data_IF_308741452105
#
_entry.id   IF_308741452105
#
_cell.length_a   1.000
_cell.length_b   1.000
_cell.length_c   1.000
_cell.angle_alpha   90.00
_cell.angle_beta   90.00
_cell.angle_gamma   90.00
#
_symmetry.space_group_name_H-M   'P 1'
#
loop_
_entity.id
_entity.type
_entity.pdbx_description
1 polymer ?
#
# COMPACT_ATOMS: atom_id res chain seq x y z
N UNK A 1 -1.01 -18.76 0.23
CA UNK A 1 -1.83 -17.77 1.08
C UNK A 1 -0.68 -17.66 1.83
N UNK A 2 -0.70 -16.77 3.09
CA UNK A 2 0.28 -17.04 3.81
C UNK A 2 -0.15 -17.17 5.32
N UNK A 3 0.85 -17.33 6.21
CA UNK A 3 0.57 -16.93 8.16
C UNK A 3 0.99 -15.74 8.18
N UNK A 4 0.76 -14.51 8.50
CA UNK A 4 1.19 -13.68 8.62
C UNK A 4 1.89 -13.15 10.35
N UNK A 5 1.22 -13.68 11.01
CA UNK A 5 0.96 -13.72 12.68
C UNK A 5 0.72 -14.54 13.77
N UNK A 6 1.37 -15.14 14.46
CA UNK A 6 1.44 -16.39 15.24
C UNK A 6 0.55 -15.55 16.72
N UNK A 7 -0.79 -15.30 16.67
CA UNK A 7 -1.63 -14.92 17.36
C UNK A 7 -1.82 -15.44 19.40
N UNK A 8 -1.38 -17.11 19.25
CA UNK A 8 -1.36 -17.39 20.67
C UNK A 8 -1.12 -18.79 20.42
N UNK A 9 -0.65 -19.78 21.26
CA UNK A 9 -0.15 -21.03 21.61
C UNK A 9 -1.08 -21.34 22.78
N UNK A 10 -1.91 -22.57 22.74
CA UNK A 10 -2.78 -23.15 23.89
C UNK A 10 -1.80 -24.52 23.78
N UNK A 11 -0.97 -24.89 24.51
CA UNK A 11 -0.14 -25.80 24.63
C UNK A 11 -1.16 -27.03 25.57
N UNK A 12 -2.15 -26.58 25.94
CA UNK A 12 -2.74 -27.61 27.32
C UNK A 12 -3.82 -28.87 26.73
N UNK A 13 -4.09 -27.55 25.64
CA UNK A 13 -5.23 -28.64 24.49
C UNK A 13 -4.48 -28.65 23.12
N UNK A 14 -3.58 -28.29 22.51
CA UNK A 14 -2.95 -28.85 21.73
C UNK A 14 -2.90 -27.95 20.58
N UNK A 15 -3.48 -26.47 20.77
CA UNK A 15 -3.80 -25.48 19.21
C UNK A 15 -2.90 -24.57 19.29
N UNK A 16 -2.63 -23.99 17.93
CA UNK A 16 -1.84 -23.32 17.39
C UNK A 16 -2.94 -21.95 16.94
N UNK A 17 -2.66 -20.71 17.11
CA UNK A 17 -3.84 -19.61 16.66
C UNK A 17 -3.00 -18.78 15.83
N UNK A 18 -3.65 -18.63 14.59
CA UNK A 18 -2.65 -17.42 13.99
C UNK A 18 -3.82 -16.61 12.94
N UNK A 19 -2.73 -15.77 12.96
CA UNK A 19 -3.33 -14.57 11.28
C UNK A 19 -3.43 -14.72 10.01
N UNK A 20 -3.74 -14.97 9.06
CA UNK A 20 -3.77 -15.13 7.76
C UNK A 20 -4.50 -15.24 6.41
N UNK A 21 -3.86 -15.50 5.46
CA UNK A 21 -4.82 -14.70 4.35
C UNK A 21 -5.73 -15.98 3.34
N UNK A 22 -5.50 -16.81 3.92
CA UNK A 22 -6.33 -18.37 3.37
C UNK A 22 -7.22 -18.17 2.75
N UNK A 23 -8.27 -17.13 3.00
CA UNK A 23 -9.45 -16.76 2.72
C UNK A 23 -9.56 -15.84 1.45
N UNK A 24 -8.34 -15.01 1.29
CA UNK A 24 -7.74 -14.22 0.37
C UNK A 24 -7.01 -13.25 0.59
N UNK A 25 -5.98 -12.62 -0.03
CA UNK A 25 -4.92 -11.71 0.16
C UNK A 25 -5.29 -10.09 0.43
N UNK A 26 -6.56 -9.78 0.25
CA UNK A 26 -7.08 -8.56 0.81
C UNK A 26 -7.77 -8.37 1.97
N UNK A 27 -7.92 -10.04 2.24
CA UNK A 27 -8.43 -10.19 4.16
C UNK A 27 -7.32 -10.71 4.74
N UNK A 28 -7.37 -10.85 6.44
CA UNK A 28 -6.97 -11.46 7.28
C UNK A 28 -8.14 -11.74 7.76
N UNK A 29 -7.95 -13.22 8.27
CA UNK A 29 -8.81 -13.66 9.71
C UNK A 29 -7.54 -14.72 10.98
N UNK A 30 -8.78 -14.77 11.69
CA UNK A 30 -7.97 -15.40 12.56
C UNK A 30 -8.26 -17.03 12.44
N UNK A 31 -7.02 -18.19 12.42
CA UNK A 31 -7.34 -19.60 11.97
C UNK A 31 -6.63 -20.23 13.56
N UNK A 32 -7.02 -21.58 13.28
CA UNK A 32 -6.80 -22.07 14.30
C UNK A 32 -5.85 -23.76 13.63
N UNK A 33 -4.77 -24.64 14.56
CA UNK A 33 -4.68 -26.04 13.85
C UNK A 33 -4.11 -26.46 15.04
N UNK A 34 -4.20 -27.48 14.99
CA UNK A 34 -3.43 -28.70 15.64
C UNK A 34 -2.10 -28.25 15.74
N UNK A 35 -1.41 -28.45 17.35
CA UNK A 35 0.11 -27.97 17.76
C UNK A 35 0.84 -29.38 17.18
N UNK A 36 0.25 -31.09 17.36
CA UNK A 36 0.80 -32.21 17.17
C UNK A 36 -0.30 -32.60 15.88
N UNK A 37 0.77 -33.50 15.19
CA UNK A 37 0.35 -34.24 14.30
C UNK A 37 -0.19 -35.52 14.15
N UNK A 38 -1.08 -35.66 15.33
CA UNK A 38 -1.37 -37.06 15.43
C UNK A 38 -1.50 -37.93 14.37
N UNK A 39 -0.37 -38.77 13.89
CA UNK A 39 -0.95 -40.06 13.09
C UNK A 39 -0.03 -39.49 11.45
N UNK A 40 0.47 -38.49 11.72
CA UNK A 40 0.88 -37.83 10.04
C UNK A 40 0.01 -37.11 9.75
N UNK A 41 -1.32 -36.70 9.80
CA UNK A 41 -1.88 -36.07 8.98
C UNK A 41 -2.03 -34.30 9.67
N UNK A 42 -1.31 -33.54 8.14
CA UNK A 42 -1.66 -32.27 8.82
C UNK A 42 -3.04 -32.01 9.20
N UNK A 43 -3.63 -31.25 10.17
CA UNK A 43 -5.02 -30.63 9.47
C UNK A 43 -5.49 -29.07 9.27
N UNK A 44 -5.94 -29.26 8.60
CA UNK A 44 -6.68 -28.05 7.68
C UNK A 44 -6.75 -27.10 8.57
N UNK A 45 -6.31 -25.96 8.27
CA UNK A 45 -6.22 -24.92 9.59
C UNK A 45 -8.26 -24.52 9.40
N UNK A 46 -8.66 -24.09 10.91
CA UNK A 46 -10.22 -23.50 10.88
C UNK A 46 -10.26 -22.39 11.28
N UNK A 47 -10.86 -21.73 10.64
CA UNK A 47 -11.04 -20.20 9.86
C UNK A 47 -12.32 -19.49 11.29
N UNK A 48 -12.11 -18.83 12.58
CA UNK A 48 -12.29 -18.62 13.68
C UNK A 48 -13.20 -16.75 13.34
N UNK A 49 -12.74 -16.25 13.02
CA UNK A 49 -13.70 -15.46 12.22
C UNK A 49 -14.55 -15.44 10.78
N UNK A 50 -15.45 -14.55 11.18
CA UNK A 50 -16.48 -14.85 10.03
C UNK A 50 -16.79 -13.90 9.08
N UNK A 51 -16.79 -12.86 9.32
CA UNK A 51 -17.24 -10.97 8.47
C UNK A 51 -15.99 -11.17 7.63
N UNK A 52 -16.43 -10.73 6.54
CA UNK A 52 -15.29 -10.64 5.26
C UNK A 52 -14.78 -9.07 5.60
N UNK A 53 -13.08 -9.22 5.55
CA UNK A 53 -12.75 -7.86 5.84
C UNK A 53 -11.65 -8.09 6.46
N UNK A 54 -11.06 -7.13 7.06
CA UNK A 54 -9.39 -7.33 8.19
C UNK A 54 -9.55 -7.35 9.40
N UNK A 55 -9.26 -8.71 9.99
CA UNK A 55 -9.30 -8.95 11.30
C UNK A 55 -7.85 -8.72 11.72
N UNK A 56 -7.92 -7.20 12.74
CA UNK A 56 -6.61 -6.80 13.58
C UNK A 56 -6.46 -6.92 14.64
N UNK A 57 -5.50 -6.79 15.36
CA UNK A 57 -4.95 -6.57 16.63
C UNK A 57 -5.79 -7.58 17.63
N UNK A 58 -5.50 -8.94 17.09
CA UNK A 58 -6.74 -10.15 17.71
C UNK A 58 -5.70 -10.45 18.99
N UNK A 59 -5.76 -10.50 19.83
CA UNK A 59 -5.52 -11.51 20.87
C UNK A 59 -5.78 -12.63 21.50
N UNK A 60 -5.81 -13.69 21.35
CA UNK A 60 -6.07 -15.15 22.37
C UNK A 60 -5.37 -15.40 23.55
N UNK A 61 -6.99 -15.49 24.61
CA UNK A 61 -6.13 -15.55 25.83
C UNK A 61 -5.35 -16.75 26.08
N UNK A 62 -4.38 -17.21 27.05
CA UNK A 62 -3.34 -17.62 27.57
C UNK A 62 -3.96 -19.17 27.34
N UNK A 63 -5.29 -19.23 28.00
CA UNK A 63 -5.83 -20.44 28.25
C UNK A 63 -6.86 -21.25 26.68
N UNK A 64 -6.43 -20.32 25.95
CA UNK A 64 -7.82 -20.50 24.77
C UNK A 64 -9.02 -20.42 24.68
N UNK A 65 -9.36 -19.57 25.90
CA UNK A 65 -11.01 -19.88 26.14
C UNK A 65 -11.18 -18.30 25.17
N UNK A 66 -11.09 -17.68 24.95
CA UNK A 66 -11.25 -15.98 24.66
C UNK A 66 -10.32 -15.56 23.33
N UNK A 67 -10.70 -15.08 22.55
CA UNK A 67 -9.53 -13.90 21.74
C UNK A 67 -10.79 -12.69 21.78
N UNK A 68 -10.02 -11.66 21.70
CA UNK A 68 -10.50 -9.92 21.06
C UNK A 68 -10.15 -10.05 19.32
N UNK A 69 -11.19 -9.16 18.71
CA UNK A 69 -11.36 -9.24 17.49
C UNK A 69 -11.05 -7.81 17.47
N UNK A 70 -10.60 -6.71 16.92
CA UNK A 70 -10.87 -5.97 15.90
C UNK A 70 -10.96 -5.90 14.60
N UNK A 71 -12.50 -6.26 14.21
CA UNK A 71 -12.90 -6.05 12.79
C UNK A 71 -13.08 -4.54 11.71
N UNK A 72 -12.31 -4.80 10.83
CA UNK A 72 -13.02 -3.68 9.72
C UNK A 72 -13.30 -3.96 8.38
N UNK A 73 -13.84 -2.88 7.58
CA UNK A 73 -13.75 -3.60 6.11
C UNK A 73 -13.84 -2.13 5.41
N UNK A 74 -14.11 -2.05 4.07
CA UNK A 74 -13.98 -1.10 3.19
C UNK A 74 -15.50 -0.25 3.24
N UNK A 75 -16.61 -1.18 3.91
CA UNK A 75 -17.88 -0.60 3.95
C UNK A 75 -17.93 -0.17 5.75
N UNK A 76 -17.01 -0.71 6.77
CA UNK A 76 -17.47 -0.46 8.03
C UNK A 76 -16.42 0.15 8.71
N UNK A 77 -16.40 1.12 9.75
CA UNK A 77 -15.33 1.38 10.59
C UNK A 77 -14.81 0.01 11.71
N UNK A 78 -13.86 0.34 12.40
CA UNK A 78 -13.30 -0.66 12.85
C UNK A 78 -13.86 -1.10 14.50
N UNK A 79 -14.18 -2.12 15.05
CA UNK A 79 -15.19 -2.72 15.82
C UNK A 79 -14.29 -3.98 16.25
N UNK A 80 -14.12 -3.31 18.01
CA UNK A 80 -13.56 -4.06 19.18
C UNK A 80 -14.65 -5.51 19.25
N UNK A 81 -14.77 -6.96 19.02
CA UNK A 81 -15.42 -7.70 19.72
C UNK A 81 -14.75 -8.41 20.72
N UNK A 82 -15.22 -9.17 21.76
CA UNK A 82 -14.40 -10.35 22.47
C UNK A 82 -15.65 -11.45 22.10
N UNK A 83 -14.78 -13.11 21.93
CA UNK A 83 -15.50 -14.08 21.86
C UNK A 83 -15.08 -14.80 22.33
N UNK A 84 -15.71 -15.95 22.60
CA UNK A 84 -15.26 -17.19 23.43
C UNK A 84 -15.10 -18.10 22.50
N UNK A 85 -14.07 -19.03 22.92
CA UNK A 85 -13.35 -20.13 21.94
C UNK A 85 -14.19 -21.14 22.66
N UNK A 86 -14.34 -21.96 21.48
CA UNK A 86 -15.15 -23.68 22.48
C UNK A 86 -14.38 -24.23 23.50
N UNK A 87 -14.93 -25.00 24.55
CA UNK A 87 -14.38 -25.47 25.14
C UNK A 87 -13.03 -26.91 24.80
N UNK A 88 -12.00 -26.75 25.20
CA UNK A 88 -11.01 -27.81 24.49
C UNK A 88 -11.37 -29.26 25.04
N UNK A 89 -11.04 -30.57 24.34
CA UNK A 89 -11.10 -31.76 24.76
C UNK A 89 -12.91 -32.39 24.59
N UNK A 90 -13.61 -31.72 23.90
CA UNK A 90 -14.91 -32.15 23.02
C UNK A 90 -14.65 -32.34 21.56
N UNK A 91 -14.40 -33.53 21.11
CA UNK A 91 -14.16 -33.55 19.62
C UNK A 91 -16.02 -32.86 19.02
N UNK A 92 -17.02 -32.98 19.71
CA UNK A 92 -18.08 -32.36 19.08
C UNK A 92 -18.06 -30.82 19.26
N UNK A 93 -17.09 -29.83 20.15
CA UNK A 93 -18.07 -28.90 19.99
C UNK A 93 -16.32 -28.18 19.57
N UNK A 94 -15.39 -29.04 19.18
CA UNK A 94 -14.59 -28.34 18.23
C UNK A 94 -15.22 -28.00 17.30
N UNK A 95 -16.04 -28.25 17.12
CA UNK A 95 -16.93 -27.80 15.68
C UNK A 95 -17.89 -26.33 16.09
N UNK A 96 -17.86 -26.09 16.88
CA UNK A 96 -18.62 -24.67 16.92
C UNK A 96 -18.08 -23.88 17.42
N UNK A 97 -18.68 -22.77 16.21
CA UNK A 97 -18.10 -21.62 15.67
C UNK A 97 -17.97 -20.74 17.39
N UNK A 98 -16.88 -19.87 17.58
CA UNK A 98 -16.86 -18.66 18.48
C UNK A 98 -17.99 -17.97 18.93
N UNK A 99 -18.34 -17.41 19.88
CA UNK A 99 -19.49 -17.12 20.05
C UNK A 99 -19.20 -15.41 20.80
N UNK A 100 -19.52 -14.66 20.15
CA UNK A 100 -19.75 -13.20 20.12
C UNK A 100 -20.12 -12.94 21.63
N UNK A 101 -19.40 -12.16 22.69
CA UNK A 101 -20.06 -12.30 24.17
C UNK A 101 -19.80 -10.55 24.30
N UNK A 102 -19.59 -9.76 23.34
CA UNK A 102 -19.09 -8.11 23.57
C UNK A 102 -18.78 -7.95 22.17
N UNK A 103 -19.69 -6.21 22.46
CA UNK A 103 -19.08 -5.91 21.04
C UNK A 103 -19.11 -4.38 21.68
N UNK A 104 -17.87 -3.69 21.20
CA UNK A 104 -17.79 -2.05 21.46
C UNK A 104 -18.89 -1.30 20.77
N UNK A 105 -19.06 -0.15 22.21
CA UNK A 105 -20.27 0.94 21.41
C UNK A 105 -19.76 1.70 20.44
N UNK A 106 -20.15 1.64 19.42
CA UNK A 106 -19.96 2.72 18.47
C UNK A 106 -19.35 4.12 18.57
N UNK A 107 -18.64 4.93 18.49
CA UNK A 107 -18.18 6.36 18.64
C UNK A 107 -19.23 6.87 17.61
N UNK A 108 -20.12 7.95 18.44
CA UNK A 108 -20.89 9.09 17.55
C UNK A 108 -19.87 10.20 16.37
N UNK A 109 -18.24 10.37 16.48
CA UNK A 109 -17.76 10.79 15.76
C UNK A 109 -17.40 10.19 15.05
N UNK A 110 -16.77 8.52 14.66
CA UNK A 110 -16.43 7.91 13.65
C UNK A 110 -17.60 7.62 13.05
N UNK A 111 -19.19 7.59 13.28
CA UNK A 111 -20.41 7.20 12.76
C UNK A 111 -20.67 8.59 11.56
N UNK A 112 -20.46 9.57 12.51
CA UNK A 112 -20.38 11.08 11.25
C UNK A 112 -19.29 11.22 10.58
N UNK A 113 -18.03 10.77 10.62
CA UNK A 113 -16.94 10.71 9.40
C UNK A 113 -17.57 9.99 8.52
N UNK A 114 -17.64 8.17 8.75
CA UNK A 114 -17.97 7.21 8.19
C UNK A 114 -19.24 7.47 6.95
N UNK A 115 -19.94 8.26 7.49
CA UNK A 115 -21.30 9.12 6.69
C UNK A 115 -20.80 10.02 5.57
N UNK A 116 -19.76 10.65 5.67
CA UNK A 116 -19.28 11.14 4.82
C UNK A 116 -17.99 10.91 3.50
N UNK A 117 -17.70 9.54 4.36
CA UNK A 117 -16.50 9.06 3.34
C UNK A 117 -17.18 8.06 2.37
N UNK A 118 -16.37 7.71 1.25
CA UNK A 118 -16.77 6.74 0.07
C UNK A 118 -15.98 5.85 -0.03
N UNK A 119 -16.49 4.44 -0.43
CA UNK A 119 -15.60 2.80 0.09
C UNK A 119 -15.01 3.17 -1.73
N UNK A 120 -13.54 2.94 -1.66
CA UNK A 120 -13.06 2.85 -2.97
C UNK A 120 -13.45 1.46 -4.14
N UNK A 121 -13.86 1.16 -5.24
CA UNK A 121 -13.80 0.22 -6.18
C UNK A 121 -12.90 -0.31 -6.06
N UNK A 122 -13.03 -1.26 -5.32
CA UNK A 122 -11.81 -2.74 -5.69
C UNK A 122 -11.72 -3.44 -6.74
N UNK A 123 -10.53 -3.58 -7.39
CA UNK A 123 -10.96 -4.32 -8.50
C UNK A 123 -9.40 -5.31 -8.72
N UNK A 124 -9.19 -6.43 -9.49
CA UNK A 124 -8.72 -7.11 -9.75
C UNK A 124 -8.02 -7.01 -11.05
N UNK A 125 -6.84 -6.28 -12.04
CA UNK A 125 -6.56 -6.28 -13.46
C UNK A 125 -5.29 -6.83 -13.36
N UNK A 126 -5.41 -7.21 -14.77
CA UNK A 126 -4.26 -7.90 -15.37
C UNK A 126 -3.10 -6.76 -15.86
N UNK A 127 -2.06 -7.57 -15.14
CA UNK A 127 -0.30 -6.86 -15.76
C UNK A 127 0.03 -6.52 -17.01
N UNK A 128 0.87 -5.81 -17.42
CA UNK A 128 1.49 -6.19 -18.77
C UNK A 128 1.57 -7.02 -19.84
N UNK A 129 2.33 -8.40 -18.40
CA UNK A 129 2.93 -9.34 -18.47
C UNK A 129 1.51 -10.23 -19.23
N UNK A 130 -0.17 -10.10 -19.35
CA UNK A 130 -0.89 -10.78 -19.37
C UNK A 130 -1.05 -12.13 -18.83
N UNK A 131 -0.25 -12.66 -17.68
CA UNK A 131 -0.60 -13.36 -16.45
C UNK A 131 -0.62 -13.05 -14.91
N UNK A 132 -0.12 -12.08 -15.00
CA UNK A 132 0.04 -11.10 -13.64
C UNK A 132 -1.21 -10.78 -12.95
N UNK A 133 -2.11 -11.08 -11.90
CA UNK A 133 -3.14 -10.11 -11.85
C UNK A 133 -3.27 -9.35 -10.49
N UNK A 134 -3.03 -8.00 -10.62
CA UNK A 134 -2.65 -7.04 -9.90
C UNK A 134 -4.05 -6.39 -8.54
N UNK A 135 -4.09 -5.98 -7.77
CA UNK A 135 -4.92 -5.41 -6.93
C UNK A 135 -5.11 -3.75 -7.38
N UNK A 136 -6.14 -3.64 -7.58
CA UNK A 136 -6.71 -2.04 -7.47
C UNK A 136 -7.52 -1.05 -6.76
N UNK A 137 -7.64 -0.18 -6.48
CA UNK A 137 -8.76 0.70 -5.48
C UNK A 137 -8.88 2.17 -6.29
N UNK A 138 -10.19 2.21 -6.73
CA UNK A 138 -10.56 3.14 -7.55
C UNK A 138 -11.53 3.99 -6.91
N UNK A 139 -10.95 5.63 -6.72
CA UNK A 139 -11.83 6.19 -5.51
C UNK A 139 -12.49 7.37 -6.43
N UNK A 140 -13.28 7.05 -7.42
CA UNK A 140 -14.19 7.63 -7.96
C UNK A 140 -15.02 9.33 -7.85
N UNK A 141 -14.54 10.56 -8.37
CA UNK A 141 -15.47 11.22 -7.68
C UNK A 141 -16.90 10.93 -8.35
N UNK A 142 -17.84 11.95 -7.60
CA UNK A 142 -18.91 11.77 -7.11
C UNK A 142 -19.75 12.62 -8.84
N UNK A 143 -20.23 11.56 -9.11
CA UNK A 143 -20.84 11.37 -10.85
C UNK A 143 -21.89 12.50 -10.64
N UNK A 144 -22.65 13.23 -10.02
CA UNK A 144 -23.54 13.78 -9.80
C UNK A 144 -23.36 15.17 -10.02
N UNK A 145 -21.55 15.48 -9.49
CA UNK A 145 -21.12 16.92 -9.09
C UNK A 145 -19.98 17.05 -10.34
N UNK A 146 -19.71 15.68 -11.14
CA UNK A 146 -18.30 16.12 -12.07
C UNK A 146 -18.52 15.55 -13.41
N UNK A 147 -19.50 14.45 -13.61
CA UNK A 147 -20.18 14.00 -14.79
C UNK A 147 -19.36 12.78 -14.43
N UNK A 148 -19.47 11.80 -15.55
CA UNK A 148 -19.01 10.13 -15.27
C UNK A 148 -18.08 10.11 -16.06
N UNK A 149 -16.76 11.15 -16.44
CA UNK A 149 -15.21 11.44 -16.56
C UNK A 149 -15.23 11.68 -18.48
N UNK A 150 -14.01 11.75 -18.38
CA UNK A 150 -12.97 10.72 -17.89
C UNK A 150 -12.02 12.18 -17.61
N UNK A 151 -11.90 11.65 -15.65
CA UNK A 151 -11.57 12.43 -14.70
C UNK A 151 -10.05 12.51 -14.59
N UNK A 152 -9.08 14.02 -14.92
CA UNK A 152 -8.07 14.51 -14.31
C UNK A 152 -7.86 13.31 -13.01
N UNK A 153 -6.19 12.65 -13.22
CA UNK A 153 -6.51 11.13 -12.53
C UNK A 153 -5.17 11.27 -11.35
N UNK A 154 -4.78 10.86 -10.47
CA UNK A 154 -3.55 10.64 -9.80
C UNK A 154 -3.26 9.05 -9.61
N UNK A 155 -2.58 8.77 -9.37
CA UNK A 155 -1.80 7.30 -9.23
C UNK A 155 -1.30 7.71 -7.36
N UNK A 156 -1.79 7.04 -6.70
CA UNK A 156 -1.49 7.07 -5.25
C UNK A 156 -0.33 6.02 -5.26
N UNK A 157 0.45 5.81 -5.30
CA UNK A 157 1.58 4.74 -4.94
C UNK A 157 2.87 4.58 -3.76
N UNK A 158 2.96 3.04 -3.46
CA UNK A 158 3.96 3.01 -2.72
C UNK A 158 5.04 1.95 -3.41
N UNK A 159 4.29 0.83 -3.54
CA UNK A 159 5.09 -0.34 -4.54
C UNK A 159 6.29 -0.87 -4.41
N UNK A 160 6.55 -0.56 -3.38
CA UNK A 160 7.69 -1.35 -2.91
C UNK A 160 6.99 -2.35 -1.97
N UNK A 161 8.69 -3.65 -1.75
CA UNK A 161 8.55 -4.59 -1.12
C UNK A 161 7.96 -4.18 0.68
N UNK A 162 7.14 -5.52 1.40
CA UNK A 162 6.87 -5.10 3.08
C UNK A 162 5.49 -4.12 2.80
N UNK A 163 4.84 -3.95 2.03
CA UNK A 163 3.74 -3.12 2.15
C UNK A 163 2.69 -3.37 0.81
N UNK A 164 1.42 -3.49 1.57
CA UNK A 164 0.19 -3.91 0.65
C UNK A 164 -0.48 -2.67 0.58
N UNK A 165 -1.07 -2.01 -0.02
CA UNK A 165 -2.36 -1.12 -0.12
C UNK A 165 -3.66 -1.52 -0.29
N UNK A 166 -3.84 -2.33 -1.58
CA UNK A 166 -5.28 -2.64 -1.32
C UNK A 166 -5.55 -3.80 -0.60
N UNK A 167 -6.64 -3.72 0.05
CA UNK A 167 -7.00 -4.14 1.28
C UNK A 167 -8.71 -4.09 1.41
N UNK A 168 -9.58 -5.05 1.86
CA UNK A 168 -10.78 -4.66 2.21
C UNK A 168 -10.38 -4.39 3.94
N UNK A 169 -10.58 -3.50 4.33
CA UNK A 169 -10.00 -2.37 5.33
C UNK A 169 -10.72 -1.17 5.72
N UNK A 170 -10.94 -0.57 6.99
CA UNK A 170 -11.63 0.51 6.82
C UNK A 170 -10.18 1.52 6.56
N UNK A 171 -9.57 1.01 6.60
CA UNK A 171 -7.91 2.08 5.89
C UNK A 171 -8.00 2.65 4.78
N UNK A 172 -8.56 2.12 3.97
CA UNK A 172 -8.77 2.03 2.39
C UNK A 172 -9.76 3.10 2.23
N UNK A 173 -11.76 3.40 3.11
CA UNK A 173 -12.07 3.98 2.87
C UNK A 173 -11.95 5.15 3.81
N UNK A 174 -11.12 5.45 4.72
CA UNK A 174 -10.57 6.40 5.38
C UNK A 174 -9.14 7.39 5.27
N UNK A 175 -9.10 6.98 3.56
CA UNK A 175 -7.73 7.60 2.75
C UNK A 175 -8.47 8.67 2.63
N UNK A 176 -7.91 9.73 4.14
CA UNK A 176 -8.02 11.64 3.60
C UNK A 176 -8.14 11.89 2.21
N UNK A 177 -6.77 11.74 2.11
CA UNK A 177 -5.90 12.66 1.25
C UNK A 177 -6.71 11.75 -0.40
N UNK A 178 -7.37 10.40 -0.30
CA UNK A 178 -7.97 9.86 -1.51
C UNK A 178 -9.25 10.69 -1.54
N UNK A 179 -9.43 10.76 -0.46
CA UNK A 179 -11.14 11.10 -0.23
C UNK A 179 -11.16 12.80 -0.69
N UNK A 180 -10.02 13.58 -0.35
CA UNK A 180 -9.89 14.59 -0.80
C UNK A 180 -9.82 14.85 -1.92
N UNK A 181 -8.55 14.43 -2.91
CA UNK A 181 -8.81 14.29 -4.19
C UNK A 181 -10.01 14.04 -5.13
N UNK A 182 -10.92 12.75 -4.60
CA UNK A 182 -12.13 13.05 -4.75
C UNK A 182 -13.20 13.82 -4.98
N UNK A 183 -13.36 14.38 -3.77
CA UNK A 183 -14.12 15.87 -3.67
C UNK A 183 -13.58 16.83 -4.63
N UNK A 184 -12.30 16.86 -5.28
CA UNK A 184 -12.01 17.98 -6.13
C UNK A 184 -11.99 17.90 -7.39
N UNK A 185 -13.08 16.43 -7.83
CA UNK A 185 -12.67 15.71 -9.53
C UNK A 185 -11.78 15.09 -9.49
N UNK A 186 -11.20 14.36 -8.75
CA UNK A 186 -9.72 14.39 -8.84
C UNK A 186 -9.93 12.34 -9.14
N UNK A 187 -10.13 11.43 -10.17
CA UNK A 187 -9.88 10.09 -9.94
C UNK A 187 -8.53 9.88 -8.85
N UNK A 188 -8.70 8.98 -7.80
CA UNK A 188 -7.72 8.46 -7.33
C UNK A 188 -7.26 7.09 -7.57
N UNK A 189 -6.22 6.22 -7.95
CA UNK A 189 -5.72 5.26 -8.38
C UNK A 189 -5.08 4.70 -7.38
N UNK A 190 -5.02 3.02 -6.44
CA UNK A 190 -4.34 3.02 -5.65
C UNK A 190 -4.08 0.97 -6.82
N UNK A 191 -2.74 0.78 -7.18
CA UNK A 191 -2.54 -0.37 -7.46
C UNK A 191 -1.04 -1.15 -6.76
N UNK A 192 -1.29 -2.11 -5.88
CA UNK A 192 -0.80 -3.53 -5.23
C UNK A 192 0.51 -3.83 -6.82
N UNK A 193 1.40 -3.24 -7.19
CA UNK A 193 2.05 -4.30 -8.14
C UNK A 193 2.91 -5.49 -7.73
N UNK A 194 3.33 -6.12 -8.53
CA UNK A 194 4.65 -6.99 -8.30
C UNK A 194 5.67 -6.78 -7.46
N UNK A 195 6.02 -6.78 -6.50
CA UNK A 195 6.97 -6.83 -5.23
C UNK A 195 6.15 -6.09 -4.00
N UNK A 196 5.16 -6.44 -3.96
CA UNK A 196 4.32 -5.27 -3.07
C UNK A 196 4.36 -6.71 -2.50
N UNK A 197 3.78 -6.56 -0.86
CA UNK A 197 3.39 -7.69 0.25
C UNK A 197 2.26 -8.65 -0.07
N UNK A 198 2.02 -9.88 0.76
CA UNK A 198 0.56 -10.80 0.90
C UNK A 198 0.38 -11.57 -0.09
N UNK A 199 1.32 -11.78 -0.92
CA UNK A 199 1.35 -12.25 -2.53
C UNK A 199 2.25 -13.28 -2.43
N UNK A 200 2.85 -13.54 -1.48
CA UNK A 200 3.52 -14.93 -1.42
C UNK A 200 4.93 -14.47 -2.06
N UNK A 201 6.41 -15.20 -1.77
CA UNK A 201 7.50 -14.67 -1.98
C UNK A 201 7.93 -14.69 -3.43
N UNK A 202 7.04 -15.51 -4.42
CA UNK A 202 7.29 -15.08 -6.46
C UNK A 202 6.75 -13.77 -6.47
N UNK A 203 5.88 -13.41 -5.90
CA UNK A 203 5.01 -12.03 -6.33
C UNK A 203 6.02 -11.00 -5.55
N UNK A 204 6.66 -11.07 -4.19
CA UNK A 204 7.53 -10.36 -3.99
C UNK A 204 8.75 -9.95 -4.52
N UNK A 205 9.60 -11.41 -4.68
CA UNK A 205 10.68 -10.96 -4.84
C UNK A 205 11.23 -10.95 -6.52
N UNK A 206 9.57 -10.71 -7.41
CA UNK A 206 9.92 -10.86 -8.88
C UNK A 206 10.68 -9.65 -8.95
N UNK A 207 11.25 -8.23 -8.43
CA UNK A 207 11.55 -6.84 -8.48
C UNK A 207 13.08 -7.30 -7.94
N UNK A 208 13.67 -8.47 -7.61
CA UNK A 208 14.71 -8.46 -7.29
C UNK A 208 15.59 -8.31 -8.22
N UNK A 209 17.12 -7.36 -8.01
CA UNK A 209 17.77 -7.16 -8.61
C UNK A 209 17.28 -5.87 -10.06
N UNK A 210 16.08 -5.72 -9.57
CA UNK A 210 15.07 -4.88 -10.73
C UNK A 210 13.96 -3.76 -10.72
N UNK A 211 14.31 -2.93 -9.07
CA UNK A 211 14.03 -2.37 -8.96
C UNK A 211 13.76 -1.21 -9.89
N UNK A 212 12.25 -0.58 -9.83
CA UNK A 212 11.48 0.52 -10.37
C UNK A 212 11.20 0.14 -11.75
N UNK A 213 11.64 -1.21 -12.40
CA UNK A 213 11.39 -1.59 -13.81
C UNK A 213 9.72 -2.35 -13.69
N UNK A 214 9.59 -3.37 -13.34
CA UNK A 214 8.18 -4.38 -12.90
C UNK A 214 7.03 -3.09 -12.16
N UNK A 215 7.33 -2.78 -11.66
CA UNK A 215 6.52 -1.90 -10.70
C UNK A 215 6.17 -0.93 -11.46
N UNK A 216 7.09 0.05 -12.75
CA UNK A 216 6.63 1.31 -13.69
C UNK A 216 5.72 0.57 -14.74
N UNK A 217 5.76 -0.65 -15.20
CA UNK A 217 4.90 -1.45 -16.26
C UNK A 217 3.29 -1.54 -15.56
N UNK A 218 3.80 -2.03 -14.15
CA UNK A 218 2.42 -2.74 -13.66
C UNK A 218 1.38 -1.68 -12.94
N UNK A 219 2.05 0.19 -13.18
CA UNK A 219 1.20 1.06 -12.52
C UNK A 219 1.09 1.96 -13.79
N UNK A 220 1.71 1.52 -15.46
CA UNK A 220 0.95 2.21 -16.05
C UNK A 220 -0.18 0.86 -16.47
N UNK A 221 -0.10 -0.44 -16.18
CA UNK A 221 -1.13 -0.65 -16.69
C UNK A 221 -2.40 -0.63 -15.86
N UNK A 222 -2.58 0.02 -14.70
CA UNK A 222 -3.38 0.36 -13.89
C UNK A 222 -4.06 1.44 -14.29
N UNK A 223 -3.44 2.62 -14.74
CA UNK A 223 -3.85 3.74 -15.68
C UNK A 223 -4.91 3.51 -16.74
N UNK A 224 -4.06 2.40 -17.67
CA UNK A 224 -4.42 2.36 -18.82
C UNK A 224 -6.18 1.15 -18.83
N UNK A 225 -5.96 0.15 -17.64
CA UNK A 225 -7.50 -0.07 -17.26
C UNK A 225 -8.44 1.12 -16.95
N UNK A 226 -8.11 2.23 -16.10
CA UNK A 226 -8.86 2.73 -16.16
C UNK A 226 -9.80 3.59 -17.05
N UNK A 227 -8.33 3.76 -18.09
CA UNK A 227 -8.82 4.69 -19.46
C UNK A 227 -9.81 4.21 -20.22
N UNK A 228 -9.20 2.67 -20.01
CA UNK A 228 -10.24 1.35 -20.81
C UNK A 228 -11.38 1.67 -20.62
N UNK A 229 -12.16 1.65 -18.94
CA UNK A 229 -13.24 1.71 -18.80
C UNK A 229 -13.80 3.18 -18.91
N UNK A 230 -13.13 4.39 -19.49
CA UNK A 230 -13.62 5.65 -19.62
C UNK A 230 -13.36 6.79 -18.00
N UNK A 231 -12.63 6.02 -17.42
CA UNK A 231 -12.57 6.77 -16.20
C UNK A 231 -11.72 7.80 -15.87
N UNK A 232 -10.38 7.10 -16.44
CA UNK A 232 -9.46 8.35 -16.88
C UNK A 232 -9.42 8.96 -18.08
N UNK A 233 -8.38 10.25 -17.45
CA UNK A 233 -8.24 11.33 -19.04
C UNK A 233 -6.75 10.79 -19.42
N UNK A 234 -6.28 10.46 -20.85
CA UNK A 234 -5.40 10.09 -20.77
C UNK A 234 -4.20 10.96 -20.69
N UNK A 235 -4.76 12.36 -20.92
CA UNK A 235 -3.96 13.56 -21.14
C UNK A 235 -3.29 14.21 -19.79
N UNK A 236 -4.36 13.56 -18.39
CA UNK A 236 -4.33 14.21 -17.17
C UNK A 236 -4.08 13.43 -15.98
N UNK A 237 -2.78 12.66 -16.07
CA UNK A 237 -2.85 11.83 -15.52
C UNK A 237 -0.96 12.16 -14.62
N UNK A 238 -1.61 12.46 -13.19
CA UNK A 238 0.05 12.47 -12.12
C UNK A 238 0.11 11.55 -11.83
N UNK A 239 0.95 11.18 -10.88
CA UNK A 239 1.75 9.95 -9.83
C UNK A 239 2.49 10.48 -8.46
N UNK A 240 1.79 10.20 -7.42
CA UNK A 240 2.48 10.78 -6.47
C UNK A 240 3.14 9.18 -4.95
N UNK A 241 3.86 9.42 -4.39
CA UNK A 241 4.05 8.64 -3.39
C UNK A 241 5.24 8.93 -2.19
N UNK A 242 5.35 8.28 -1.95
CA UNK A 242 6.14 8.40 -0.43
C UNK A 242 7.50 7.20 -0.10
N UNK A 243 8.40 8.12 0.15
CA UNK A 243 9.58 6.68 0.27
C UNK A 243 9.77 5.99 -0.57
N UNK A 244 9.81 4.70 -1.07
CA UNK A 244 9.96 3.60 -2.01
C UNK A 244 8.93 4.35 -2.78
N UNK A 245 7.45 5.05 -2.76
CA UNK A 245 6.56 5.24 -3.57
C UNK A 245 6.79 6.62 -4.44
N UNK A 246 7.51 7.55 -3.50
CA UNK A 246 8.56 8.69 -3.98
C UNK A 246 9.46 8.33 -5.07
N UNK A 247 10.01 7.01 -4.85
CA UNK A 247 11.09 6.86 -5.84
C UNK A 247 10.34 5.85 -7.02
N UNK A 248 9.48 5.34 -7.20
CA UNK A 248 8.44 4.74 -8.12
C UNK A 248 7.77 5.98 -8.93
N UNK A 249 7.36 7.04 -8.09
CA UNK A 249 6.98 8.37 -8.71
C UNK A 249 7.72 9.04 -9.52
N UNK A 250 9.25 8.97 -8.91
CA UNK A 250 10.15 9.80 -9.94
C UNK A 250 10.19 8.54 -11.28
N UNK A 251 10.41 7.48 -11.12
CA UNK A 251 11.21 6.78 -12.17
C UNK A 251 9.76 6.73 -13.02
N UNK A 252 8.34 6.51 -12.80
CA UNK A 252 7.47 6.40 -13.55
C UNK A 252 7.27 7.88 -14.63
N UNK A 253 7.64 8.97 -13.72
CA UNK A 253 7.84 9.98 -15.06
C UNK A 253 8.93 10.05 -15.40
N UNK A 254 9.96 9.04 -15.88
CA UNK A 254 10.96 9.20 -16.26
C UNK A 254 10.97 7.89 -17.40
N UNK A 255 10.51 6.99 -16.78
CA UNK A 255 10.14 6.01 -18.15
C UNK A 255 8.93 6.08 -18.22
N UNK A 256 7.86 6.14 -18.12
CA UNK A 256 6.48 6.52 -18.74
C UNK A 256 6.11 7.80 -18.95
N UNK A 257 6.83 9.00 -19.61
CA UNK A 257 6.34 10.27 -19.63
C UNK A 257 5.07 10.23 -20.38
N UNK A 258 4.89 9.35 -21.57
CA UNK A 258 3.60 9.50 -22.29
C UNK A 258 2.36 8.88 -21.49
N UNK A 259 2.45 8.63 -20.38
CA UNK A 259 1.50 8.33 -19.43
C UNK A 259 1.45 9.07 -17.92
N UNK A 260 2.48 9.66 -17.65
CA UNK A 260 2.80 10.71 -16.18
C UNK A 260 3.24 11.82 -16.10
N UNK A 261 2.40 13.05 -16.63
CA UNK A 261 2.19 14.37 -17.02
C UNK A 261 2.89 15.11 -15.78
N UNK A 262 2.76 14.37 -14.55
CA UNK A 262 3.52 15.36 -13.41
C UNK A 262 3.78 13.92 -12.50
N UNK A 263 4.48 14.59 -11.52
CA UNK A 263 5.20 13.07 -10.26
C UNK A 263 5.21 14.50 -9.13
N UNK A 264 4.73 13.51 -7.84
CA UNK A 264 5.19 13.82 -6.53
C UNK A 264 6.10 12.70 -5.75
N UNK A 265 7.63 13.50 -5.97
CA UNK A 265 8.11 12.30 -5.04
C UNK A 265 8.68 13.14 -3.50
N UNK A 266 8.24 12.19 -2.55
CA UNK A 266 8.04 12.56 -1.08
C UNK A 266 9.48 11.45 -0.49
N UNK A 267 10.30 12.12 -0.66
CA UNK A 267 11.38 11.34 0.73
C UNK A 267 11.66 10.06 -0.81
N UNK A 268 12.32 10.34 -1.68
CA UNK A 268 12.65 9.67 -2.17
C UNK A 268 13.88 8.62 -2.15
N UNK A 269 13.98 7.42 -2.46
CA UNK A 269 15.57 6.49 -2.63
C UNK A 269 16.13 6.89 -4.10
N UNK A 270 16.24 7.84 -4.04
CA UNK A 270 16.79 8.07 -5.89
C UNK A 270 18.02 7.51 -6.44
N UNK A 271 18.93 7.03 -5.36
CA UNK A 271 20.04 5.96 -5.85
C UNK A 271 20.62 5.06 -4.83
N UNK A 272 20.37 3.67 -5.32
CA UNK A 272 20.70 2.66 -4.13
C UNK A 272 21.95 1.97 -3.52
N UNK A 273 22.93 3.00 -3.98
CA UNK A 273 24.44 3.28 -3.52
C UNK A 273 24.07 4.10 -2.22
N UNK A 274 22.73 4.39 -1.85
CA UNK A 274 23.11 5.42 -0.79
C UNK A 274 22.44 5.25 0.38
N UNK A 275 21.74 3.96 0.52
CA UNK A 275 20.63 3.48 1.18
C UNK A 275 21.31 2.10 2.35
N UNK A 276 20.37 2.12 3.47
CA UNK A 276 21.56 0.43 3.85
C UNK A 276 21.59 -0.58 3.33
N UNK A 277 22.42 -1.29 4.19
CA UNK A 277 23.05 -2.55 3.40
C UNK A 277 22.12 -3.75 3.59
N UNK A 278 21.30 -3.74 4.95
CA UNK A 278 20.19 -4.70 5.18
C UNK A 278 18.91 -4.42 4.06
N UNK A 279 18.39 -3.68 4.01
CA UNK A 279 17.45 -3.51 2.61
C UNK A 279 17.99 -3.38 1.20
N UNK A 280 19.21 -3.07 0.97
CA UNK A 280 19.47 -2.71 -0.54
C UNK A 280 19.93 -4.22 -0.62
N UNK A 281 21.48 -4.57 -0.26
CA UNK A 281 21.62 -5.54 -0.70
C UNK A 281 20.47 -7.10 -0.59
N UNK A 282 19.83 -7.04 0.19
CA UNK A 282 18.50 -8.50 -0.08
C UNK A 282 17.52 -7.78 -1.45
N UNK A 283 17.28 -6.66 -1.74
CA UNK A 283 16.17 -6.37 -3.03
C UNK A 283 17.21 -6.49 -4.23
N UNK A 284 18.29 -5.66 -3.97
CA UNK A 284 19.00 -5.69 -5.51
C UNK A 284 20.04 -7.02 -5.57
N UNK A 285 20.01 -8.09 -4.50
CA UNK A 285 20.46 -9.29 -4.73
C UNK A 285 22.44 -8.98 -4.72
N UNK A 286 22.47 -8.30 -4.20
CA UNK A 286 24.32 -8.45 -4.33
C UNK A 286 24.51 -6.51 -3.83
N UNK A 287 25.90 -6.48 -3.96
CA UNK A 287 26.36 -5.28 -3.93
C UNK A 287 26.53 -4.57 -5.14
N UNK A 288 26.47 -2.74 -5.45
CA UNK A 288 27.22 -2.67 -5.99
C UNK A 288 28.31 -2.25 -7.08
N UNK A 289 29.78 -3.03 -6.23
CA UNK A 289 30.53 -3.75 -6.78
C UNK A 289 30.11 -4.64 -7.44
N UNK A 290 29.21 -5.55 -7.23
CA UNK A 290 28.87 -6.87 -7.83
C UNK A 290 28.00 -6.84 -8.95
N UNK A 291 26.96 -5.66 -8.64
CA UNK A 291 26.19 -5.53 -9.70
C UNK A 291 25.73 -4.42 -10.22
N UNK A 292 26.64 -3.99 -10.92
CA UNK A 292 26.64 -2.39 -11.40
C UNK A 292 25.20 -1.80 -12.28
N UNK A 293 25.21 -2.68 -13.39
CA UNK A 293 23.96 -2.40 -14.27
C UNK A 293 22.76 -2.63 -13.41
N UNK A 294 22.89 -3.42 -12.42
CA UNK A 294 21.61 -3.39 -11.78
C UNK A 294 20.97 -2.12 -10.80
N UNK A 295 22.07 -1.41 -9.94
CA UNK A 295 22.34 -0.45 -9.08
C UNK A 295 21.60 0.87 -10.23
N UNK A 296 22.61 0.58 -11.37
CA UNK A 296 22.09 1.94 -12.47
C UNK A 296 21.00 1.77 -12.86
N UNK A 297 20.72 0.97 -13.45
CA UNK A 297 19.50 0.55 -13.96
C UNK A 297 17.93 0.95 -13.06
N UNK A 298 18.27 0.70 -11.54
CA UNK A 298 17.37 0.96 -10.72
C UNK A 298 17.69 2.06 -10.24
N UNK A 299 18.71 3.21 -10.42
CA UNK A 299 19.03 4.20 -10.08
C UNK A 299 18.11 5.77 -11.15
N UNK A 300 17.44 6.50 -10.32
CA UNK A 300 16.40 7.45 -10.88
C UNK A 300 17.39 8.40 -11.95
N UNK A 301 18.48 9.08 -11.67
CA UNK A 301 19.14 9.82 -12.65
C UNK A 301 19.64 9.10 -13.77
N UNK A 302 19.74 7.61 -13.88
CA UNK A 302 20.17 6.82 -15.16
C UNK A 302 18.80 7.65 -16.16
N UNK A 303 17.43 7.79 -15.71
CA UNK A 303 16.12 7.87 -16.80
C UNK A 303 15.68 9.21 -16.63
N UNK A 304 16.48 10.34 -16.34
CA UNK A 304 16.00 11.62 -16.22
C UNK A 304 16.04 12.32 -17.43
N UNK A 305 16.82 11.69 -18.94
CA UNK A 305 16.60 12.43 -19.75
C UNK A 305 15.30 12.21 -20.36
N UNK A 306 14.15 11.01 -20.15
CA UNK A 306 13.16 10.64 -20.37
C UNK A 306 12.21 11.63 -19.75
N UNK A 307 12.28 12.18 -18.40
CA UNK A 307 11.29 13.22 -17.85
C UNK A 307 11.04 14.18 -18.87
N UNK A 308 9.66 13.96 -19.42
CA UNK A 308 8.92 15.21 -19.97
C UNK A 308 7.93 15.94 -19.62
N UNK A 309 7.72 15.21 -18.33
CA UNK A 309 6.73 16.20 -16.95
C UNK A 309 7.04 16.87 -15.96
N UNK A 310 6.30 17.36 -15.24
CA UNK A 310 7.00 18.26 -13.72
C UNK A 310 7.10 16.96 -12.64
N UNK A 311 8.38 17.51 -11.49
CA UNK A 311 8.43 17.10 -10.52
C UNK A 311 8.49 17.61 -9.64
N UNK A 312 7.72 17.58 -8.25
CA UNK A 312 8.01 18.25 -7.28
C UNK A 312 8.64 17.13 -6.14
N UNK A 313 9.92 17.51 -5.93
CA UNK A 313 10.27 16.62 -4.74
C UNK A 313 10.14 17.23 -3.28
N UNK A 314 9.29 16.51 -2.35
CA UNK A 314 9.65 16.83 -1.13
C UNK A 314 10.24 16.02 0.00
N UNK A 315 10.81 16.88 0.74
CA UNK A 315 11.94 15.44 1.87
C UNK A 315 12.37 17.08 2.76
N UNK A 316 12.09 16.14 4.38
CA UNK A 316 12.76 16.83 5.35
C UNK A 316 14.10 16.75 5.31
N UNK A 317 14.71 17.45 5.60
CA UNK A 317 16.38 18.08 5.36
C UNK A 317 17.11 17.40 6.29
N UNK A 318 16.16 16.85 7.72
CA UNK A 318 17.38 15.63 8.87
C UNK A 318 16.76 14.70 9.09
N UNK A 319 16.61 13.79 7.56
CA UNK A 319 15.96 12.81 7.93
C UNK A 319 17.13 11.65 7.93
N UNK A 320 17.36 10.95 8.55
CA UNK A 320 18.01 10.07 9.04
C UNK A 320 18.23 8.60 8.20
N UNK A 321 16.53 8.32 7.51
CA UNK A 321 16.39 7.23 6.99
C UNK A 321 16.72 7.12 5.53
N UNK A 322 15.95 8.11 4.51
CA UNK A 322 16.56 8.21 3.50
C UNK A 322 17.20 10.06 3.15
N UNK A 323 18.68 9.83 3.57
CA UNK A 323 19.40 11.05 3.54
C UNK A 323 18.88 11.81 2.46
N UNK A 324 18.88 13.39 2.89
CA UNK A 324 18.87 14.40 2.30
C UNK A 324 19.26 14.56 0.51
N UNK A 325 20.84 13.53 0.71
CA UNK A 325 21.38 13.32 -0.34
C UNK A 325 20.74 12.87 -1.39
N UNK A 326 20.02 11.97 -1.41
CA UNK A 326 18.63 11.82 -2.24
C UNK A 326 18.16 12.48 -3.61
N UNK A 327 17.88 13.69 -2.62
CA UNK A 327 16.80 14.64 -3.50
C UNK A 327 18.10 15.68 -3.62
N UNK A 328 18.77 16.04 -3.18
CA UNK A 328 20.17 17.29 -3.62
C UNK A 328 20.90 16.28 -5.11
N UNK A 329 21.11 14.84 -5.00
CA UNK A 329 21.30 14.83 -6.59
C UNK A 329 21.07 14.53 -7.33
N UNK A 330 19.65 14.25 -7.43
CA UNK A 330 18.38 13.96 -8.63
C UNK A 330 17.94 15.62 -8.93
N UNK A 331 17.82 16.20 -8.02
CA UNK A 331 17.86 17.68 -8.07
C UNK A 331 19.17 18.37 -9.37
N UNK A 332 20.23 17.67 -9.10
CA UNK A 332 21.57 17.92 -9.58
C UNK A 332 21.14 17.67 -11.03
N UNK A 333 20.66 15.91 -11.29
CA UNK A 333 20.63 15.60 -12.07
C UNK A 333 19.84 16.37 -13.08
N UNK A 334 18.65 16.65 -12.35
CA UNK A 334 17.59 17.36 -13.62
C UNK A 334 18.50 18.38 -13.77
N UNK A 335 19.15 19.47 -13.05
CA UNK A 335 19.74 20.51 -13.93
C UNK A 335 20.48 20.61 -14.80
N UNK A 336 21.37 18.87 -14.57
CA UNK A 336 22.42 18.83 -16.06
C UNK A 336 21.77 18.49 -16.81
N UNK A 337 20.58 17.52 -16.96
CA UNK A 337 19.74 17.52 -18.25
C UNK A 337 18.91 18.38 -18.67
N UNK A 338 18.90 19.73 -18.06
CA UNK A 338 18.05 20.73 -18.24
C UNK A 338 16.62 20.55 -18.31
N UNK A 339 16.18 19.90 -16.86
CA UNK A 339 14.71 19.38 -16.45
C UNK A 339 14.37 20.41 -15.75
N UNK A 340 12.92 21.18 -15.61
CA UNK A 340 12.59 21.47 -14.80
C UNK A 340 12.24 20.75 -13.30
N UNK A 341 11.98 21.19 -12.18
CA UNK A 341 11.50 20.49 -10.93
C UNK A 341 11.64 21.39 -9.86
N UNK A 342 10.70 21.30 -9.27
CA UNK A 342 9.87 21.78 -8.19
C UNK A 342 10.65 21.24 -6.58
N UNK A 343 10.99 22.20 -5.63
CA UNK A 343 11.77 21.48 -3.82
C UNK A 343 10.76 22.04 -3.16
N UNK A 344 10.01 21.90 -2.11
CA UNK A 344 9.77 21.69 -0.93
C UNK A 344 10.54 20.92 0.08
N UNK A 345 11.16 21.71 0.77
CA UNK A 345 11.83 21.03 2.04
C UNK A 345 11.43 21.65 3.41
N UNK A 346 11.37 20.67 4.64
CA UNK A 346 10.68 20.60 5.83
C UNK A 346 12.27 20.19 6.64
N UNK A 347 12.54 21.82 7.07
CA UNK A 347 13.66 21.89 8.09
C UNK A 347 14.21 20.74 9.02
N UNK A 348 12.73 20.71 9.83
CA UNK A 348 13.00 20.37 11.16
C UNK A 348 12.28 18.81 10.96
N UNK A 349 11.87 18.24 10.28
CA UNK A 349 11.10 17.37 9.43
C UNK A 349 12.28 16.37 8.93
N UNK A 350 11.82 14.79 9.21
CA UNK A 350 12.55 13.55 9.09
C UNK A 350 12.06 13.20 7.67
N UNK A 351 12.23 11.50 7.92
CA UNK A 351 10.87 10.81 7.03
C UNK A 351 10.00 10.96 6.62
N UNK A 352 9.25 12.21 7.34
CA UNK A 352 7.81 12.40 7.04
C UNK A 352 7.46 13.23 7.89
N UNK A 353 6.76 14.58 7.43
CA UNK A 353 5.99 15.73 8.52
C UNK A 353 5.23 14.93 9.60
N UNK A 354 5.60 15.35 10.91
CA UNK A 354 4.78 14.77 11.63
C UNK A 354 4.01 16.26 12.56
N UNK A 355 4.57 17.77 12.22
CA UNK A 355 3.41 18.67 12.58
C UNK A 355 2.41 18.78 11.96
N UNK A 356 1.03 18.82 12.55
CA UNK A 356 -0.19 18.90 11.97
C UNK A 356 -0.41 20.24 10.73
N UNK A 357 0.83 21.39 11.38
CA UNK A 357 0.91 22.66 10.15
C UNK A 357 2.08 22.42 8.88
N UNK A 358 2.92 21.40 9.27
CA UNK A 358 3.91 20.77 8.57
C UNK A 358 2.88 19.84 7.53
N UNK A 359 2.01 19.03 7.79
CA UNK A 359 1.43 18.04 7.08
C UNK A 359 0.59 18.93 6.01
N UNK A 360 -0.14 19.87 7.18
CA UNK A 360 -1.53 21.04 6.33
C UNK A 360 -0.84 21.75 5.45
N UNK A 361 0.54 22.32 5.26
CA UNK A 361 1.41 23.13 4.33
C UNK A 361 1.53 22.14 3.55
N UNK A 362 2.28 20.92 3.65
CA UNK A 362 2.36 20.09 2.60
C UNK A 362 1.52 19.46 1.68
N UNK A 363 0.62 19.21 2.12
CA UNK A 363 -1.01 19.03 1.28
C UNK A 363 -0.96 19.91 0.63
N UNK A 364 -1.33 20.97 0.72
CA UNK A 364 -1.97 22.38 0.27
C UNK A 364 -0.99 22.75 -0.98
N UNK A 365 0.26 22.75 -0.74
CA UNK A 365 1.51 22.85 -2.29
C UNK A 365 1.37 21.78 -2.89
N UNK A 366 1.38 20.39 -2.78
CA UNK A 366 0.87 18.85 -3.36
C UNK A 366 -0.31 19.36 -4.21
N UNK A 367 -1.63 19.32 -3.52
CA UNK A 367 -2.38 19.44 -4.53
C UNK A 367 -2.34 20.79 -5.40
N UNK A 368 -1.96 21.86 -5.45
CA UNK A 368 -1.77 22.98 -5.73
C UNK A 368 -0.66 22.80 -6.78
N UNK A 369 0.31 22.22 -6.79
CA UNK A 369 1.46 21.40 -8.01
C UNK A 369 0.25 20.36 -9.11
N UNK A 370 -0.41 19.43 -8.08
CA UNK A 370 -1.12 18.65 -8.99
C UNK A 370 -2.46 19.46 -9.67
N UNK A 371 -2.71 19.96 -9.28
CA UNK A 371 -3.98 21.10 -10.15
C UNK A 371 -3.47 21.72 -11.11
N UNK A 372 -2.09 22.05 -10.78
CA UNK A 372 -1.37 22.95 -11.80
C UNK A 372 -1.41 22.11 -13.50
N UNK A 373 -0.72 20.97 -12.87
CA UNK A 373 -0.02 19.84 -14.42
C UNK A 373 -1.05 19.01 -14.58
N UNK A 374 -2.65 19.04 -14.01
CA UNK A 374 -3.53 18.04 -14.56
C UNK A 374 -4.66 19.00 -14.18
N UNK A 375 -4.72 20.62 -15.11
CA UNK A 375 -5.81 21.34 -15.32
C UNK A 375 -6.19 20.91 -16.75
#
# INVERSE_FOLDING_TARGET
WLVEELAGVDEANGFVYFLGTEAGHLQRHLYRVTLTEEGGATSSPERLTKDAGYHAGVAVARDGSRFVDQYHSTSAPAVATLCALPPAGDAAAAATAPVQLYTAASDPRVDAMAAMLRPPRLASLPSTDGTTTLEAAFYAPDAKLFGDGPYPTVVSCYGGPHVQFVADSWGMTADLRAQFLRSQGVLVIKCDNRGSDRRGLPFEASIQGKLGQLEVDDQVAAVAHAVAEGLADPARVGIYGWSYGGYLSAMCLAKAPDVFRCAVAGAPVTSWDGYDTHYTERYMGGTPAQLPEAYEASSVMAHVDGVQGALLLVHGLVDENVHFRHTARLAQAMVDAQKAHELLTFPNERHSPRSQKDRTFMEQRVFAFLQRWLA
#
